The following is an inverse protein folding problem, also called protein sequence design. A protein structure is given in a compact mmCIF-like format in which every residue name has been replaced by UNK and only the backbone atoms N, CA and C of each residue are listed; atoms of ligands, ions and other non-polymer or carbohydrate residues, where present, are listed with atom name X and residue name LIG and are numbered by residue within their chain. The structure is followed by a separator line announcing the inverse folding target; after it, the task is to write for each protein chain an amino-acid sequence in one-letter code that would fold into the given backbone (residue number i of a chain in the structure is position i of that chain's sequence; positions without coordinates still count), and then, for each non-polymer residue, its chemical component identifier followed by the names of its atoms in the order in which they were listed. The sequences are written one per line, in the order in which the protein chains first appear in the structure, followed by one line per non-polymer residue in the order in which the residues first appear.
data_IF_841812908105
#
_entry.id   IF_841812908105
#
_cell.length_a   1.000
_cell.length_b   1.000
_cell.length_c   1.000
_cell.angle_alpha   90.00
_cell.angle_beta   90.00
_cell.angle_gamma   90.00
#
_symmetry.space_group_name_H-M   'P 1'
#
loop_
_entity.id
_entity.type
_entity.pdbx_description
1 polymer ?
#
# COMPACT_ATOMS: atom_id res chain seq x y z
N UNK A 1 15.16 -27.09 -12.11
CA UNK A 1 15.92 -26.04 -11.29
C UNK A 1 15.81 -25.27 -11.15
N UNK A 2 16.13 -24.60 -9.52
CA UNK A 2 15.82 -24.06 -8.78
C UNK A 2 17.19 -22.79 -8.88
N UNK A 3 16.52 -21.37 -9.45
CA UNK A 3 18.04 -20.25 -9.16
C UNK A 3 18.23 -19.76 -8.35
N UNK A 4 17.24 -19.17 -7.57
CA UNK A 4 17.40 -19.02 -6.47
C UNK A 4 15.57 -18.64 -5.85
N UNK A 5 16.18 -17.40 -4.88
CA UNK A 5 15.02 -17.33 -3.83
C UNK A 5 14.37 -16.35 -3.55
N UNK A 6 13.04 -15.84 -4.17
CA UNK A 6 12.45 -14.57 -3.74
C UNK A 6 11.59 -14.31 -2.87
N UNK A 7 11.92 -13.39 -1.84
CA UNK A 7 11.42 -12.89 -0.59
C UNK A 7 10.41 -11.45 -0.80
N UNK A 8 9.41 -11.75 -0.22
CA UNK A 8 8.63 -10.56 0.33
C UNK A 8 8.58 -10.43 2.17
N UNK A 9 8.99 -9.40 2.26
CA UNK A 9 8.83 -9.39 3.46
C UNK A 9 8.67 -7.93 4.50
N UNK A 10 8.12 -7.86 5.75
CA UNK A 10 7.73 -6.16 6.05
C UNK A 10 9.16 -5.56 6.92
N UNK A 11 9.10 -4.17 6.10
CA UNK A 11 9.82 -3.32 7.08
C UNK A 11 10.85 -2.71 5.69
N UNK A 12 11.70 -2.01 6.32
CA UNK A 12 12.40 -1.27 5.02
C UNK A 12 14.07 -1.78 4.83
N UNK A 13 14.13 -2.56 3.71
CA UNK A 13 14.98 -3.22 3.17
C UNK A 13 15.65 -3.04 2.38
N UNK A 14 16.85 -2.90 3.18
CA UNK A 14 18.22 -2.38 3.04
C UNK A 14 19.16 -3.75 2.12
N UNK A 15 18.85 -3.48 0.74
CA UNK A 15 19.97 -3.98 -0.14
C UNK A 15 21.16 -4.61 -0.04
N UNK A 16 21.78 -2.91 0.46
CA UNK A 16 23.06 -2.51 0.01
C UNK A 16 23.58 -3.03 1.16
N UNK A 17 23.41 -2.70 2.23
CA UNK A 17 24.51 -3.61 4.11
C UNK A 17 23.47 -4.95 4.15
N UNK A 18 22.61 -5.51 3.19
CA UNK A 18 22.46 -7.05 3.25
C UNK A 18 21.18 -7.29 4.59
N UNK A 19 20.56 -6.19 5.22
CA UNK A 19 19.69 -6.29 6.05
C UNK A 19 18.04 -5.48 6.37
N UNK A 20 17.35 -5.78 7.02
CA UNK A 20 16.09 -5.54 6.73
C UNK A 20 16.10 -4.35 8.44
N UNK A 21 15.88 -2.69 8.14
CA UNK A 21 15.90 -2.04 9.10
C UNK A 21 14.93 -1.56 9.17
N UNK A 22 14.49 -0.21 9.97
CA UNK A 22 13.16 -0.09 10.85
C UNK A 22 12.59 -1.16 11.93
N UNK A 23 11.18 -0.92 11.74
CA UNK A 23 10.43 -1.94 12.89
C UNK A 23 9.11 -2.16 12.05
N UNK A 24 9.15 -3.41 12.01
CA UNK A 24 7.75 -4.21 11.94
C UNK A 24 7.12 -5.00 12.79
N UNK A 25 6.07 -6.01 12.63
CA UNK A 25 5.68 -6.87 13.31
C UNK A 25 6.60 -8.45 13.62
N UNK A 26 7.74 -8.54 13.02
CA UNK A 26 8.70 -9.54 12.89
C UNK A 26 9.69 -9.02 12.93
N UNK A 27 9.96 -8.63 14.77
CA UNK A 27 11.07 -7.79 15.67
C UNK A 27 12.35 -9.03 15.07
N UNK A 28 12.27 -10.11 14.89
CA UNK A 28 13.59 -10.66 14.85
C UNK A 28 14.77 -10.86 13.65
N UNK A 29 13.66 -9.82 12.11
CA UNK A 29 14.09 -10.15 11.03
C UNK A 29 14.95 -8.44 11.31
N UNK A 30 15.29 -8.08 12.28
CA UNK A 30 15.67 -6.40 12.23
C UNK A 30 17.25 -6.61 12.61
N UNK A 31 18.34 -5.54 12.13
CA UNK A 31 19.52 -5.47 12.53
C UNK A 31 20.16 -6.39 12.67
N UNK A 32 19.85 -7.67 11.55
CA UNK A 32 21.04 -8.52 11.49
C UNK A 32 21.06 -9.05 9.66
N UNK A 33 22.39 -9.96 9.67
CA UNK A 33 22.43 -10.22 8.00
C UNK A 33 21.70 -11.10 7.69
N UNK A 34 20.46 -11.05 7.76
CA UNK A 34 19.47 -11.92 7.17
C UNK A 34 19.45 -12.38 5.85
N UNK A 35 20.24 -11.76 4.54
CA UNK A 35 20.29 -12.56 3.69
C UNK A 35 21.20 -13.47 3.87
N UNK A 36 22.66 -12.79 4.72
CA UNK A 36 23.60 -13.94 4.15
C UNK A 36 23.68 -15.36 4.98
N UNK A 37 22.29 -15.19 6.26
CA UNK A 37 22.07 -16.26 6.98
C UNK A 37 21.09 -16.95 6.19
N UNK A 38 20.12 -16.42 5.32
CA UNK A 38 18.71 -17.60 4.38
C UNK A 38 20.03 -18.10 3.33
N UNK A 39 20.90 -16.95 2.80
CA UNK A 39 21.52 -17.97 1.63
C UNK A 39 22.57 -19.49 2.40
N UNK A 40 23.20 -18.95 3.26
CA UNK A 40 23.75 -19.83 4.12
C UNK A 40 22.86 -21.42 4.78
N UNK A 41 21.76 -20.61 4.82
CA UNK A 41 20.33 -21.87 5.55
C UNK A 41 20.03 -22.62 4.37
N UNK A 42 19.66 -22.12 3.08
CA UNK A 42 18.71 -22.71 1.55
C UNK A 42 20.23 -22.46 0.99
N UNK A 43 21.04 -22.18 0.62
CA UNK A 43 21.93 -22.76 -0.65
C UNK A 43 22.05 -22.32 -1.94
N UNK A 44 20.79 -20.98 -1.70
CA UNK A 44 20.62 -20.52 -2.84
C UNK A 44 21.12 -19.25 -3.03
N UNK A 45 21.04 -18.00 -3.82
CA UNK A 45 21.29 -16.99 -4.05
C UNK A 45 19.74 -16.39 -3.50
N UNK A 46 19.53 -14.90 -2.76
CA UNK A 46 18.21 -14.78 -2.59
C UNK A 46 18.42 -13.39 -2.41
N UNK A 47 16.86 -12.85 -3.21
CA UNK A 47 16.52 -11.32 -3.00
C UNK A 47 15.56 -11.50 -2.30
N UNK A 48 15.38 -10.00 -1.25
CA UNK A 48 14.39 -9.72 -0.21
C UNK A 48 14.12 -8.31 -0.76
N UNK A 49 12.56 -7.78 -0.78
CA UNK A 49 11.87 -6.84 -0.86
C UNK A 49 10.84 -6.34 0.32
N UNK A 50 10.64 -5.28 0.15
CA UNK A 50 9.11 -4.91 1.02
C UNK A 50 8.23 -5.24 0.40
N UNK A 51 7.22 -5.86 1.33
CA UNK A 51 6.26 -6.44 0.55
C UNK A 51 5.46 -5.53 0.36
N UNK A 52 4.95 -4.02 0.44
CA UNK A 52 4.20 -3.45 -0.49
C UNK A 52 4.76 -2.90 -1.76
N UNK A 53 6.39 -3.22 -1.65
CA UNK A 53 6.90 -2.90 -2.68
C UNK A 53 6.83 -4.03 -3.49
N UNK A 54 6.86 -4.89 -3.38
CA UNK A 54 6.97 -6.51 -4.03
C UNK A 54 5.36 -6.22 -4.63
N UNK A 55 4.14 -5.93 -3.84
CA UNK A 55 2.84 -5.69 -4.91
C UNK A 55 3.08 -5.06 -5.36
N UNK A 56 3.71 -3.62 -5.37
CA UNK A 56 4.02 -2.29 -6.67
C UNK A 56 4.50 -2.78 -7.73
N UNK A 57 5.93 -3.42 -7.50
CA UNK A 57 6.62 -3.95 -8.73
C UNK A 57 5.54 -4.78 -9.55
N UNK A 58 5.15 -6.29 -9.24
CA UNK A 58 4.08 -6.97 -9.68
C UNK A 58 2.80 -5.69 -10.63
N UNK A 59 1.54 -4.85 -9.86
CA UNK A 59 0.97 -4.15 -10.49
C UNK A 59 1.88 -3.72 -11.94
N UNK A 60 3.16 -2.78 -11.58
CA UNK A 60 3.89 -1.87 -12.65
C UNK A 60 4.11 -2.82 -13.33
N UNK A 61 4.99 -3.76 -13.42
CA UNK A 61 4.94 -5.20 -14.57
C UNK A 61 4.55 -6.00 -15.39
N UNK A 62 3.05 -6.84 -14.55
CA UNK A 62 1.91 -7.04 -14.97
C UNK A 62 0.99 -7.05 -14.76
N UNK A 63 0.41 -5.88 -13.68
CA UNK A 63 -1.00 -5.56 -14.06
C UNK A 63 -1.77 -4.24 -14.06
N UNK A 64 -2.42 -3.80 -13.31
CA UNK A 64 -3.05 -2.43 -13.55
C UNK A 64 -2.08 -1.15 -13.88
N UNK A 65 -0.46 -1.43 -13.56
CA UNK A 65 0.55 -0.02 -13.69
C UNK A 65 1.34 -0.07 -15.13
N UNK A 66 1.14 -1.30 -16.26
CA UNK A 66 1.48 -1.28 -16.93
C UNK A 66 1.54 -0.74 -17.98
N UNK A 67 3.03 0.04 -18.60
CA UNK A 67 3.11 1.07 -19.08
C UNK A 67 3.30 2.38 -18.95
N UNK A 68 2.77 2.81 -17.40
CA UNK A 68 3.02 3.53 -16.25
C UNK A 68 4.72 4.15 -16.20
N UNK A 69 4.67 5.44 -16.13
CA UNK A 69 5.99 5.83 -15.89
C UNK A 69 6.60 6.23 -14.27
N UNK A 70 5.61 7.13 -14.42
CA UNK A 70 5.01 7.50 -12.59
C UNK A 70 3.69 7.10 -11.89
N UNK A 71 3.83 6.53 -11.07
CA UNK A 71 3.12 5.76 -10.17
C UNK A 71 2.94 5.59 -8.66
N UNK A 72 1.82 5.67 -8.31
CA UNK A 72 1.88 5.42 -6.17
C UNK A 72 1.05 3.92 -6.51
N UNK A 73 1.75 2.98 -5.19
CA UNK A 73 0.55 1.99 -5.44
C UNK A 73 0.85 1.93 -3.98
N UNK A 74 -0.98 1.81 -3.60
CA UNK A 74 -0.81 2.00 -2.01
C UNK A 74 -2.08 0.73 -1.43
N UNK A 75 -1.32 0.16 -0.69
CA UNK A 75 -1.72 -1.28 -0.57
C UNK A 75 -3.00 -0.56 1.40
N UNK A 76 -4.09 -0.88 1.30
CA UNK A 76 -4.70 -1.04 2.46
C UNK A 76 -5.32 -2.30 2.86
N UNK A 77 -5.04 -2.77 3.89
CA UNK A 77 -5.18 -3.67 4.74
C UNK A 77 -5.56 -3.16 6.41
N UNK A 78 -4.88 -4.24 7.57
CA UNK A 78 -4.68 -3.93 8.71
C UNK A 78 -4.08 -2.62 8.80
N UNK A 79 -3.34 -2.14 8.32
CA UNK A 79 -2.27 -0.75 7.95
C UNK A 79 -2.37 -0.44 6.61
N UNK A 80 -2.05 0.75 6.57
CA UNK A 80 -1.47 1.51 4.80
C UNK A 80 0.10 1.00 4.77
N UNK A 81 0.22 1.24 3.57
CA UNK A 81 1.72 0.82 2.88
C UNK A 81 1.41 1.12 1.59
N UNK A 82 2.66 1.23 0.69
CA UNK A 82 2.57 1.21 -0.36
C UNK A 82 3.96 1.49 -0.71
N UNK A 83 4.27 2.14 -2.04
CA UNK A 83 5.15 1.85 -3.52
C UNK A 83 5.26 3.29 -3.99
N UNK A 84 6.55 3.88 -4.55
CA UNK A 84 6.61 5.17 -5.70
C UNK A 84 6.82 4.31 -6.78
N UNK A 85 6.79 4.41 -7.33
CA UNK A 85 7.55 4.54 -9.06
C UNK A 85 7.61 5.55 -10.10
N UNK A 86 8.91 5.92 -10.47
CA UNK A 86 9.42 7.37 -11.35
C UNK A 86 10.05 6.46 -12.15
N UNK A 87 9.90 6.97 -13.11
CA UNK A 87 10.53 6.60 -14.48
C UNK A 87 10.41 4.70 -14.56
N UNK A 88 9.14 4.15 -13.91
CA UNK A 88 9.26 2.83 -14.31
C UNK A 88 9.72 2.69 -12.99
N UNK A 89 10.48 3.09 -12.59
CA UNK A 89 11.43 2.41 -10.82
C UNK A 89 10.81 2.48 -10.00
N UNK A 90 11.20 1.16 -9.05
CA UNK A 90 10.60 1.73 -7.37
C UNK A 90 11.60 2.75 -7.33
N UNK A 91 11.08 3.94 -6.27
CA UNK A 91 11.77 4.63 -5.58
C UNK A 91 11.97 4.51 -4.12
N UNK A 92 12.85 4.57 -3.41
CA UNK A 92 12.34 4.28 -1.84
C UNK A 92 12.99 5.33 -1.13
N UNK A 93 13.41 5.85 -1.48
CA UNK A 93 14.18 7.29 -0.91
C UNK A 93 15.65 7.47 -0.59
N UNK A 94 16.36 8.36 0.07
CA UNK A 94 17.32 8.12 0.76
C UNK A 94 17.67 7.37 2.16
N UNK A 95 16.09 7.24 2.86
CA UNK A 95 16.49 6.96 4.02
C UNK A 95 15.38 5.16 3.85
N UNK A 96 15.57 5.00 3.05
CA UNK A 96 14.36 3.21 2.74
C UNK A 96 12.32 3.93 3.01
N UNK A 97 12.49 5.09 3.82
CA UNK A 97 10.85 5.13 3.72
C UNK A 97 10.16 5.71 2.58
N UNK A 98 10.54 5.68 1.25
CA UNK A 98 9.80 5.99 0.02
C UNK A 98 8.78 4.56 -0.44
N UNK A 99 6.96 5.47 -0.07
CA UNK A 99 5.77 4.76 0.18
C UNK A 99 5.21 4.24 1.40
N UNK A 100 6.18 4.68 2.49
CA UNK A 100 5.73 4.77 4.11
C UNK A 100 3.95 5.34 3.88
N UNK A 101 3.38 5.47 3.33
CA UNK A 101 2.07 6.36 3.21
C UNK A 101 1.27 5.66 4.71
N UNK A 102 1.50 4.61 5.30
CA UNK A 102 0.86 4.67 6.50
C UNK A 102 0.97 5.98 7.71
N UNK A 103 2.30 6.37 7.66
CA UNK A 103 3.08 7.07 8.73
C UNK A 103 2.51 8.83 8.31
N UNK A 104 1.93 8.76 7.00
CA UNK A 104 1.42 10.25 6.72
C UNK A 104 0.30 10.59 7.55
N UNK A 105 0.74 11.74 8.28
CA UNK A 105 -0.15 12.79 9.32
C UNK A 105 -1.48 13.32 8.90
N UNK A 106 -2.70 13.02 9.03
CA UNK A 106 -3.60 14.59 8.59
C UNK A 106 -3.86 15.62 9.41
N UNK A 107 -4.76 16.01 8.94
CA UNK A 107 -5.02 17.53 9.54
C UNK A 107 -5.32 17.35 11.24
N UNK A 108 -5.91 16.24 11.54
CA UNK A 108 -6.45 15.95 12.94
C UNK A 108 -5.33 15.22 13.64
N UNK A 109 -3.81 15.15 13.22
CA UNK A 109 -2.75 14.62 14.05
C UNK A 109 -2.61 13.22 13.88
N UNK A 110 -3.61 12.35 13.10
CA UNK A 110 -3.48 10.63 13.21
C UNK A 110 -3.11 10.25 11.98
N UNK A 111 -2.27 9.22 12.09
CA UNK A 111 -1.97 8.79 10.72
C UNK A 111 -2.67 8.13 10.02
N UNK A 112 -2.48 7.92 8.71
CA UNK A 112 -3.26 7.36 8.06
C UNK A 112 -3.56 6.10 8.00
N UNK A 113 -3.10 5.10 8.46
CA UNK A 113 -2.69 3.60 8.85
C UNK A 113 -3.86 3.89 10.01
N UNK A 114 -3.89 4.60 11.07
CA UNK A 114 -5.40 4.72 11.82
C UNK A 114 -6.54 5.47 11.82
N UNK A 115 -6.32 6.06 10.52
CA UNK A 115 -7.88 6.46 10.02
C UNK A 115 -8.73 6.00 8.70
N UNK A 116 -7.65 5.65 7.90
CA UNK A 116 -7.61 5.04 6.64
C UNK A 116 -7.78 3.61 5.93
N UNK A 117 -8.23 3.02 7.43
CA UNK A 117 -8.04 1.17 7.07
C UNK A 117 -9.71 1.24 7.51
N UNK A 118 -10.25 0.06 6.87
CA UNK A 118 -11.54 -0.53 7.81
C UNK A 118 -11.40 -1.63 9.06
N UNK A 119 -10.48 -1.76 9.13
CA UNK A 119 -10.19 -2.13 10.83
C UNK A 119 -10.13 -1.74 11.45
N UNK A 120 -9.10 0.09 11.43
CA UNK A 120 -9.69 0.43 13.01
C UNK A 120 -10.62 1.56 12.75
N UNK A 121 -11.82 1.37 11.53
CA UNK A 121 -12.88 2.18 11.22
C UNK A 121 -14.03 1.38 12.09
N UNK A 122 -13.84 0.21 11.91
CA UNK A 122 -14.90 -0.91 12.65
C UNK A 122 -14.26 -1.23 14.39
N UNK A 123 -13.41 -0.95 14.45
CA UNK A 123 -12.96 -0.90 15.51
C UNK A 123 -13.09 0.36 16.54
N UNK A 124 -13.30 1.48 16.20
CA UNK A 124 -13.67 2.88 16.39
C UNK A 124 -15.56 2.39 16.57
N UNK A 125 -16.07 2.28 15.30
CA UNK A 125 -17.39 1.89 15.72
C UNK A 125 -17.95 1.27 16.38
N UNK A 126 -17.41 0.13 16.92
CA UNK A 126 -17.54 -1.32 17.76
C UNK A 126 -17.60 -0.42 19.17
N UNK A 127 -16.53 0.51 19.69
CA UNK A 127 -16.21 1.19 20.67
C UNK A 127 -17.41 1.79 20.81
N UNK A 128 -17.88 2.87 19.61
CA UNK A 128 -19.29 3.64 20.07
C UNK A 128 -20.51 3.06 20.11
N UNK A 129 -20.39 1.83 19.64
CA UNK A 129 -21.88 1.06 19.68
C UNK A 129 -21.74 -0.07 20.87
N UNK A 130 -20.73 -0.15 21.51
CA UNK A 130 -20.96 -1.12 22.49
C UNK A 130 -20.45 -2.24 21.73
N UNK A 131 -20.28 -2.83 20.95
CA UNK A 131 -20.24 -4.07 19.56
C UNK A 131 -19.04 -4.70 19.63
N UNK A 132 -18.60 -5.43 18.74
CA UNK A 132 -17.52 -6.18 18.17
C UNK A 132 -18.12 -6.58 16.84
N UNK A 133 -17.24 -5.49 16.03
CA UNK A 133 -17.49 -6.23 14.60
C UNK A 133 -16.40 -5.82 14.03
N UNK A 134 -16.12 -7.01 12.88
CA UNK A 134 -14.90 -6.58 11.75
C UNK A 134 -14.91 -5.67 10.73
N UNK A 135 -14.42 -5.28 9.72
CA UNK A 135 -14.34 -4.08 8.67
C UNK A 135 -14.72 -4.88 7.72
N UNK A 136 -15.03 -5.99 7.78
CA UNK A 136 -16.11 -7.03 6.62
C UNK A 136 -17.63 -6.62 7.52
N UNK A 137 -17.66 -7.01 8.53
CA UNK A 137 -19.05 -7.18 8.58
C UNK A 137 -19.27 -5.36 9.35
N UNK A 138 -18.55 -4.23 8.91
CA UNK A 138 -18.83 -2.20 9.00
C UNK A 138 -19.23 -1.89 7.24
N UNK A 139 -18.67 -3.26 6.53
CA UNK A 139 -18.88 -3.27 5.09
C UNK A 139 -20.52 -3.90 5.13
N UNK A 140 -20.36 -4.52 5.44
CA UNK A 140 -22.31 -5.63 5.59
C UNK A 140 -23.28 -4.84 6.42
N UNK A 141 -22.96 -3.88 7.08
CA UNK A 141 -24.00 -3.15 7.75
C UNK A 141 -23.84 -1.65 7.24
N UNK A 142 -23.12 -1.29 6.36
CA UNK A 142 -23.25 0.03 5.29
C UNK A 142 -23.70 -0.54 4.35
N UNK A 143 -24.02 -1.48 3.47
CA UNK A 143 -24.70 -2.10 2.62
C UNK A 143 -26.43 -2.51 2.91
N UNK A 144 -26.26 -2.85 4.37
CA UNK A 144 -27.99 -3.06 4.47
C UNK A 144 -28.74 -1.98 5.05
N UNK A 145 -28.23 -0.44 4.93
CA UNK A 145 -28.59 1.11 5.15
C UNK A 145 -28.18 1.30 6.48
N UNK A 146 -27.00 0.66 7.22
CA UNK A 146 -27.10 1.58 8.48
C UNK A 146 -26.66 2.53 8.26
N UNK A 147 -27.27 3.70 8.76
CA UNK A 147 -26.67 5.39 8.56
C UNK A 147 -25.38 5.37 9.14
N UNK A 148 -24.90 5.17 10.56
CA UNK A 148 -24.06 5.21 11.10
C UNK A 148 -22.48 4.03 10.52
N UNK A 149 -22.86 2.91 10.21
CA UNK A 149 -21.64 1.91 9.36
C UNK A 149 -21.54 3.26 7.80
N UNK A 150 -22.39 3.37 7.70
CA UNK A 150 -22.17 4.32 6.52
C UNK A 150 -21.56 5.60 6.54
N UNK A 151 -21.69 6.32 7.70
CA UNK A 151 -20.79 7.73 8.12
C UNK A 151 -19.49 7.71 8.71
N UNK A 152 -19.21 5.89 9.25
CA UNK A 152 -18.08 5.51 9.55
C UNK A 152 -16.47 5.26 8.19
N UNK A 153 -17.78 4.70 6.87
CA UNK A 153 -16.73 4.37 6.09
C UNK A 153 -16.67 5.92 5.02
N UNK A 154 -17.12 6.49 4.91
CA UNK A 154 -17.02 8.19 4.39
C UNK A 154 -16.21 8.80 5.32
N UNK A 155 -16.11 8.73 6.69
CA UNK A 155 -15.21 9.35 7.01
C UNK A 155 -13.57 8.70 6.63
N UNK A 156 -13.53 7.87 6.53
CA UNK A 156 -12.81 6.72 6.12
C UNK A 156 -12.18 7.01 4.88
N UNK A 157 -13.09 7.00 3.89
CA UNK A 157 -12.61 7.59 2.65
C UNK A 157 -12.56 9.23 2.58
N UNK A 158 -12.50 9.63 3.19
CA UNK A 158 -12.59 11.53 3.15
C UNK A 158 -10.95 11.69 3.48
N UNK A 159 -10.49 10.42 4.50
CA UNK A 159 -9.12 10.52 5.47
C UNK A 159 -7.83 9.91 4.49
N UNK A 160 -8.57 9.13 3.32
CA UNK A 160 -7.89 8.02 2.18
C UNK A 160 -7.60 9.39 1.08
N UNK A 161 -9.14 10.06 0.76
CA UNK A 161 -8.87 11.02 -0.59
C UNK A 161 -7.78 12.15 0.04
N UNK A 162 -7.65 12.64 0.95
CA UNK A 162 -7.38 13.54 1.73
C UNK A 162 -5.79 13.25 1.19
N UNK A 163 -5.23 12.30 2.15
CA UNK A 163 -3.66 11.91 1.84
C UNK A 163 -3.12 11.59 0.44
N UNK A 164 -4.38 11.13 -0.52
CA UNK A 164 -3.95 10.85 -2.18
C UNK A 164 -3.63 12.45 -2.62
N UNK A 165 -4.78 13.31 -1.77
CA UNK A 165 -4.58 14.48 -2.72
C UNK A 165 -2.82 15.00 -2.51
N UNK A 166 -2.63 15.00 -1.05
CA UNK A 166 -1.01 15.46 -0.79
C UNK A 166 -0.03 14.83 -1.09
N UNK A 167 -0.36 13.60 -1.75
CA UNK A 167 0.32 12.47 -2.37
C UNK A 167 0.52 12.91 -3.63
N UNK A 168 -0.43 13.30 -4.88
CA UNK A 168 -0.71 14.14 -6.16
C UNK A 168 -0.32 15.29 -6.31
N UNK A 169 -0.29 15.87 -5.15
CA UNK A 169 0.30 17.75 -5.43
C UNK A 169 1.71 17.39 -4.95
N UNK A 170 2.37 16.42 -4.39
CA UNK A 170 3.42 16.37 -4.03
C UNK A 170 4.38 15.45 -5.07
N UNK A 171 3.97 14.21 -5.96
CA UNK A 171 4.68 13.55 -6.59
C UNK A 171 4.02 13.44 -7.93
N UNK A 172 2.70 13.88 -7.85
CA UNK A 172 2.59 13.97 -9.43
C UNK A 172 2.57 12.96 -10.56
N UNK A 173 2.44 11.92 -9.57
CA UNK A 173 1.65 10.22 -10.59
C UNK A 173 0.92 10.39 -11.75
N UNK A 174 0.98 9.77 -12.79
CA UNK A 174 -0.02 9.87 -13.51
C UNK A 174 -1.04 8.45 -13.07
N UNK A 175 -0.68 7.37 -12.36
CA UNK A 175 -1.42 6.89 -12.19
C UNK A 175 -1.07 6.70 -10.40
N UNK A 176 -2.64 6.25 -9.57
CA UNK A 176 -2.45 5.51 -8.45
C UNK A 176 -3.46 4.27 -8.19
N UNK A 177 -2.73 3.23 -8.07
CA UNK A 177 -3.11 1.83 -7.87
C UNK A 177 -3.40 1.52 -6.54
N UNK A 178 -5.02 0.86 -5.71
CA UNK A 178 -5.31 0.74 -4.58
C UNK A 178 -4.88 -0.52 -5.24
N UNK A 179 -4.88 -1.23 -3.31
CA UNK A 179 -4.56 -2.48 -3.49
C UNK A 179 -4.98 -2.79 -1.83
N UNK A 180 -5.06 -4.16 -1.28
CA UNK A 180 -5.12 -4.56 -0.56
C UNK A 180 -6.38 -4.91 -0.35
N UNK A 181 -6.97 -5.30 0.93
CA UNK A 181 -8.21 -5.95 1.17
C UNK A 181 -9.70 -5.39 0.30
N UNK A 182 -9.44 -4.16 0.62
CA UNK A 182 -10.53 -3.11 0.00
C UNK A 182 -10.75 -3.03 -1.44
N UNK A 183 -9.64 -3.19 -1.87
CA UNK A 183 -9.96 -2.95 -3.74
C UNK A 183 -10.85 -4.00 -4.43
N UNK A 184 -11.14 -5.49 -3.75
CA UNK A 184 -12.37 -5.85 -4.17
C UNK A 184 -13.46 -5.67 -4.29
N UNK A 185 -13.47 -4.52 -3.72
CA UNK A 185 -14.64 -3.69 -3.45
C UNK A 185 -14.76 -2.42 -4.60
N UNK A 186 -15.07 -2.51 -5.56
CA UNK A 186 -15.30 -1.57 -6.92
C UNK A 186 -16.07 0.33 -6.81
N UNK A 187 -16.82 -0.32 -5.30
CA UNK A 187 -17.61 1.09 -4.80
C UNK A 187 -16.56 1.89 -4.38
N UNK A 188 -16.03 1.10 -3.60
CA UNK A 188 -14.48 1.49 -2.71
C UNK A 188 -13.82 2.79 -3.24
N UNK A 189 -13.34 2.07 -4.45
CA UNK A 189 -12.34 2.57 -5.37
C UNK A 189 -12.83 3.69 -5.99
N UNK A 190 -13.87 3.94 -6.17
CA UNK A 190 -14.96 4.93 -6.71
C UNK A 190 -15.18 5.93 -6.27
N UNK A 191 -15.22 5.56 -4.49
CA UNK A 191 -15.53 6.64 -3.61
C UNK A 191 -14.39 7.61 -3.29
N UNK A 192 -13.49 6.64 -3.25
CA UNK A 192 -11.75 7.62 -3.29
C UNK A 192 -11.57 8.43 -4.36
N UNK A 193 -11.92 7.51 -5.52
CA UNK A 193 -11.62 8.67 -6.20
C UNK A 193 -12.64 9.72 -7.13
N UNK A 194 -13.93 9.57 -6.43
CA UNK A 194 -14.53 10.87 -6.30
C UNK A 194 -14.52 11.89 -5.75
N UNK A 195 -14.18 11.67 -4.25
CA UNK A 195 -13.22 12.54 -3.28
C UNK A 195 -12.49 13.47 -3.70
N UNK A 196 -11.20 12.33 -4.19
CA UNK A 196 -9.69 12.85 -4.73
C UNK A 196 -10.35 14.02 -5.62
N UNK A 197 -11.17 13.87 -6.70
CA UNK A 197 -11.57 14.68 -7.73
C UNK A 197 -11.83 16.10 -7.16
N UNK A 198 -12.91 16.00 -6.14
CA UNK A 198 -13.75 17.19 -5.15
C UNK A 198 -12.36 17.66 -4.81
N UNK A 199 -11.66 17.05 -4.41
CA UNK A 199 -10.09 17.90 -3.61
C UNK A 199 -9.44 18.39 -4.54
N UNK A 200 -8.93 18.17 -5.59
CA UNK A 200 -8.37 18.59 -7.10
C UNK A 200 -9.50 19.94 -6.99
N UNK A 201 -10.70 19.89 -7.58
CA UNK A 201 -11.21 20.98 -8.04
C UNK A 201 -11.88 22.04 -7.14
N UNK A 202 -11.46 21.30 -6.03
CA UNK A 202 -11.92 22.65 -4.57
C UNK A 202 -10.63 23.45 -4.91
N UNK A 203 -9.58 23.00 -5.11
CA UNK A 203 -7.84 23.79 -4.50
C UNK A 203 -7.82 24.39 -6.24
N UNK A 204 -8.38 24.05 -7.40
CA UNK A 204 -8.64 24.65 -8.78
C UNK A 204 -6.73 23.90 -9.15
N UNK A 205 -6.85 23.01 -9.29
CA UNK A 205 -5.99 21.99 -9.83
C UNK A 205 -6.43 20.30 -10.23
N UNK A 206 -7.60 20.82 -11.37
CA UNK A 206 -8.47 19.45 -11.78
C UNK A 206 -7.72 18.85 -12.72
N UNK A 207 -6.85 19.85 -13.82
CA UNK A 207 -6.27 18.79 -14.44
C UNK A 207 -4.92 17.82 -13.84
N UNK A 208 -4.89 18.03 -12.45
CA UNK A 208 -3.63 17.14 -12.10
C UNK A 208 -4.86 15.77 -11.38
N UNK A 209 -5.28 15.49 -12.13
CA UNK A 209 -6.50 14.00 -11.67
C UNK A 209 -5.40 12.70 -12.03
N UNK A 210 -5.34 11.86 -11.32
CA UNK A 210 -4.55 11.00 -11.77
C UNK A 210 -5.54 9.42 -12.52
N UNK A 211 -5.07 8.39 -13.01
CA UNK A 211 -5.93 7.40 -13.09
C UNK A 211 -5.82 6.68 -12.15
N UNK A 212 -7.44 6.64 -11.25
CA UNK A 212 -7.47 5.29 -9.99
C UNK A 212 -8.06 4.21 -10.27
N UNK A 213 -6.92 3.23 -10.00
CA UNK A 213 -7.07 1.82 -10.15
C UNK A 213 -7.03 1.15 -9.11
N UNK A 214 -8.50 -0.24 -9.03
CA UNK A 214 -7.80 -1.41 -8.38
C UNK A 214 -6.87 -1.92 -8.73
N UNK A 215 -5.97 -2.50 -7.72
CA UNK A 215 -4.97 -4.12 -7.78
C UNK A 215 -5.78 -5.07 -8.94
N UNK A 216 -4.62 -5.16 -10.31
CA UNK A 216 -5.55 -7.10 -10.35
C UNK A 216 -4.46 -8.12 -9.45
N UNK A 217 -3.70 -7.87 -9.18
CA UNK A 217 -3.69 -9.42 -8.17
C UNK A 217 -3.67 -9.43 -6.81
N UNK A 218 -4.76 -8.69 -6.18
CA UNK A 218 -5.05 -8.61 -5.29
C UNK A 218 -3.72 -9.35 -3.75
N UNK A 219 -4.38 -10.54 -3.40
CA UNK A 219 -3.85 -10.87 -1.95
C UNK A 219 -2.69 -11.27 -2.56
N UNK A 220 -2.06 -12.11 -3.71
CA UNK A 220 -0.69 -12.33 -4.46
C UNK A 220 -0.05 -11.52 -5.26
N UNK A 221 -0.04 -10.51 -5.03
CA UNK A 221 0.82 -9.47 -5.87
C UNK A 221 1.99 -9.12 -4.99
N UNK A 222 2.28 -9.40 -3.83
CA UNK A 222 3.66 -9.50 -3.39
C UNK A 222 4.43 -10.51 -3.27
N UNK A 223 3.82 -11.94 -3.75
CA UNK A 223 4.92 -13.05 -4.01
C UNK A 223 4.83 -13.08 -5.26
N UNK A 224 4.43 -12.70 -5.74
CA UNK A 224 4.09 -12.75 -7.65
C UNK A 224 5.48 -11.30 -7.82
N UNK A 225 5.21 -10.44 -7.07
CA UNK A 225 6.33 -9.10 -7.42
C UNK A 225 7.68 -9.42 -6.55
N UNK A 226 8.05 -10.35 -5.34
CA UNK A 226 9.09 -10.92 -5.32
C UNK A 226 9.93 -11.71 -6.18
N UNK A 227 9.06 -12.54 -7.11
CA UNK A 227 9.57 -13.27 -8.02
C UNK A 227 9.97 -12.14 -9.38
N UNK A 228 8.93 -11.35 -9.82
CA UNK A 228 9.55 -10.06 -10.54
C UNK A 228 10.75 -9.48 -10.18
N UNK A 229 10.77 -9.21 -9.01
CA UNK A 229 12.25 -8.15 -8.27
C UNK A 229 12.76 -9.10 -8.49
N UNK A 230 13.65 -10.39 -8.39
CA UNK A 230 14.17 -11.60 -8.45
C UNK A 230 14.82 -11.32 -9.90
N UNK A 231 13.71 -11.18 -11.05
CA UNK A 231 14.39 -11.46 -12.21
C UNK A 231 15.12 -9.68 -12.58
N UNK A 232 14.29 -8.62 -11.59
CA UNK A 232 15.08 -7.61 -12.50
C UNK A 232 16.04 -7.66 -11.62
N UNK A 233 16.35 -7.88 -10.34
CA UNK A 233 17.78 -7.63 -10.20
C UNK A 233 18.70 -8.20 -10.40
N UNK A 234 18.47 -9.69 -10.82
CA UNK A 234 19.75 -10.58 -11.54
C UNK A 234 19.75 -10.82 -12.84
N UNK A 235 19.07 -10.32 -13.36
CA UNK A 235 18.93 -9.45 -15.09
C UNK A 235 19.70 -8.12 -15.15
N UNK A 236 19.84 -7.70 -14.55
CA UNK A 236 20.57 -6.36 -14.50
C UNK A 236 21.94 -6.29 -14.32
#
# INVERSE_FOLDING_TARGET
EIEGVAISSPGAVNVKDRRIDGISAVEYLHQRPIFDELEAALGYPITIENDANCAGICEMKLGAGQGIQHAIFVVIGTGVGGAIFINGQLYKGAHLFGGEFGLVINANGQSLSTNGTAVNTAARFSKEKGTTISGKELFDLADAGDVAAMEALNGMYDHLAEALYNLQVSIDPEMIIIGGGISARPDVTEAIRMRLATLLEANLVPGAMPLVKACTFQNNANLIGAAVNYEIVTQA
#
